data_IF_847692885387
#
_entry.id   IF_847692885387
#
_cell.length_a   1.000
_cell.length_b   1.000
_cell.length_c   1.000
_cell.angle_alpha   90.00
_cell.angle_beta   90.00
_cell.angle_gamma   90.00
#
_symmetry.space_group_name_H-M   'P 1'
#
loop_
_entity.id
_entity.type
_entity.pdbx_description
1 polymer ?
#
# COMPACT_ATOMS: atom_id res chain seq x y z
N UNK A 1 -27.93 15.93 3.00
CA UNK A 1 -26.69 15.93 4.27
C UNK A 1 -25.42 16.14 3.32
N UNK A 2 -24.81 17.09 3.47
CA UNK A 2 -23.61 17.33 2.90
C UNK A 2 -22.46 16.69 3.49
N UNK A 3 -22.26 15.73 3.48
CA UNK A 3 -20.94 14.67 3.99
C UNK A 3 -19.74 15.86 4.16
N UNK A 4 -18.98 15.98 5.13
CA UNK A 4 -18.17 16.69 5.30
C UNK A 4 -16.96 16.57 4.37
N UNK A 5 -16.74 15.88 3.73
CA UNK A 5 -15.41 15.76 2.87
C UNK A 5 -15.58 15.70 1.53
N UNK A 6 -16.84 16.27 1.40
CA UNK A 6 -16.77 17.33 0.18
C UNK A 6 -16.32 18.34 -0.21
N UNK A 7 -14.62 18.48 -0.66
CA UNK A 7 -13.87 19.38 -1.31
C UNK A 7 -13.89 20.69 -0.39
N UNK A 8 -12.89 20.49 0.57
CA UNK A 8 -12.11 21.56 1.17
C UNK A 8 -10.72 21.18 1.04
N UNK A 9 -9.86 22.44 0.63
CA UNK A 9 -9.46 23.69 -0.28
C UNK A 9 -8.52 22.97 -1.00
N UNK A 10 -8.55 22.01 -1.52
CA UNK A 10 -7.51 21.80 -2.98
C UNK A 10 -8.17 22.10 -4.10
N UNK A 11 -8.57 23.32 -4.17
CA UNK A 11 -8.77 23.65 -5.85
C UNK A 11 -8.03 23.10 -7.00
N UNK A 12 -8.35 23.25 -7.85
CA UNK A 12 -7.43 23.56 -9.27
C UNK A 12 -6.40 24.43 -9.38
N UNK A 13 -7.29 25.54 -9.12
CA UNK A 13 -6.71 26.80 -8.99
C UNK A 13 -5.54 27.31 -8.26
N UNK A 14 -5.44 26.50 -7.46
CA UNK A 14 -4.50 26.35 -6.32
C UNK A 14 -3.46 26.18 -7.51
N UNK A 15 -3.46 24.92 -7.64
CA UNK A 15 -1.79 24.34 -8.74
C UNK A 15 -1.33 25.14 -10.07
N UNK A 16 0.03 24.85 -9.72
CA UNK A 16 0.74 25.77 -10.76
C UNK A 16 0.28 25.05 -12.34
N UNK A 17 0.29 26.22 -13.14
CA UNK A 17 -0.13 25.95 -14.86
C UNK A 17 1.40 24.63 -15.97
N UNK A 18 0.57 23.58 -15.44
CA UNK A 18 1.32 22.61 -15.93
C UNK A 18 0.04 21.67 -17.27
N UNK A 19 1.56 20.81 -17.58
CA UNK A 19 0.44 19.84 -18.76
C UNK A 19 -0.48 18.92 -17.84
N UNK A 20 -1.57 18.58 -18.36
CA UNK A 20 -2.44 17.64 -17.95
C UNK A 20 -2.30 16.57 -18.93
N UNK A 21 -2.93 15.23 -18.76
CA UNK A 21 -3.02 14.81 -17.18
C UNK A 21 -1.43 14.86 -16.55
N UNK A 22 -1.92 14.85 -15.07
CA UNK A 22 -0.76 14.68 -14.30
C UNK A 22 -1.33 14.11 -12.87
N UNK A 23 -0.53 13.32 -12.16
CA UNK A 23 -0.57 13.27 -11.32
C UNK A 23 -0.13 13.98 -10.11
N UNK A 24 -1.34 14.45 -8.72
CA UNK A 24 -0.76 15.76 -7.96
C UNK A 24 -0.97 14.60 -6.58
N UNK A 25 -0.07 15.01 -5.70
CA UNK A 25 0.29 14.99 -3.96
C UNK A 25 0.18 15.84 -2.77
N UNK A 26 -0.35 15.84 -2.30
CA UNK A 26 -0.81 17.18 -1.30
C UNK A 26 0.15 16.65 0.01
N UNK A 27 1.45 17.17 0.64
CA UNK A 27 1.88 16.74 1.47
C UNK A 27 1.61 16.87 2.95
N UNK A 28 0.85 17.59 3.34
CA UNK A 28 -0.12 18.17 4.41
C UNK A 28 -1.48 17.16 4.55
N UNK A 29 -1.50 16.87 3.63
CA UNK A 29 -2.46 15.95 3.69
C UNK A 29 -1.94 14.45 4.13
N UNK A 30 -1.07 13.75 3.05
CA UNK A 30 -0.57 12.75 3.50
C UNK A 30 -0.55 12.46 5.26
N UNK A 31 0.79 13.67 5.87
CA UNK A 31 0.88 13.73 7.01
C UNK A 31 -0.12 13.97 7.82
N UNK A 32 -1.15 14.72 7.77
CA UNK A 32 -2.91 14.50 8.54
C UNK A 32 -3.61 12.59 8.44
N UNK A 33 -3.33 12.37 6.97
CA UNK A 33 -3.58 10.86 6.72
C UNK A 33 -2.83 9.83 7.66
N UNK A 34 -1.59 10.33 8.00
CA UNK A 34 -0.93 9.44 8.72
C UNK A 34 -0.84 9.77 10.06
N UNK A 35 -1.02 10.90 10.69
CA UNK A 35 -1.40 10.85 12.09
C UNK A 35 -2.70 10.30 12.69
N UNK A 36 -3.65 10.53 11.76
CA UNK A 36 -5.05 10.07 12.18
C UNK A 36 -4.95 8.27 12.30
N UNK A 37 -4.39 7.40 11.29
CA UNK A 37 -3.83 6.59 11.29
C UNK A 37 -3.35 6.18 12.20
N UNK A 38 -2.34 6.43 12.78
CA UNK A 38 -1.49 6.09 14.07
C UNK A 38 -2.23 6.44 15.39
N UNK A 39 -2.67 7.44 15.16
CA UNK A 39 -4.03 7.29 16.14
C UNK A 39 -4.49 6.27 16.58
N UNK A 40 -5.32 6.18 15.19
CA UNK A 40 -6.67 4.53 15.37
C UNK A 40 -5.94 2.96 15.53
N UNK A 41 -4.69 3.43 15.16
CA UNK A 41 -3.59 1.98 15.33
C UNK A 41 -3.23 1.94 16.54
N UNK A 42 -2.90 2.87 17.38
CA UNK A 42 -2.57 3.55 18.94
C UNK A 42 -1.13 3.54 18.75
N UNK A 43 -0.25 4.19 18.00
CA UNK A 43 1.06 4.75 17.72
C UNK A 43 1.68 4.33 16.36
N UNK A 44 2.47 5.45 15.90
CA UNK A 44 3.20 5.26 14.67
C UNK A 44 3.92 4.14 14.37
N UNK A 45 4.54 3.44 15.44
CA UNK A 45 5.40 2.51 15.84
C UNK A 45 5.44 1.22 15.27
N UNK A 46 3.46 0.96 15.43
CA UNK A 46 2.76 0.09 15.06
C UNK A 46 2.36 -0.22 13.37
N UNK A 47 2.80 1.05 12.84
CA UNK A 47 2.64 1.04 11.49
C UNK A 47 3.68 0.23 10.45
N UNK A 48 3.46 -0.72 9.68
CA UNK A 48 4.39 -1.71 8.67
C UNK A 48 4.01 -0.93 7.26
N UNK A 49 3.44 0.49 6.91
CA UNK A 49 2.79 0.77 5.60
C UNK A 49 3.10 -0.35 4.40
N UNK A 50 1.79 -0.30 3.71
CA UNK A 50 2.58 -0.87 2.15
C UNK A 50 2.73 -0.11 1.08
N UNK A 51 4.49 0.24 0.82
CA UNK A 51 4.35 1.11 -0.32
C UNK A 51 4.15 0.90 -1.66
N UNK A 52 2.86 0.00 -2.08
CA UNK A 52 2.73 -0.24 -3.59
C UNK A 52 1.43 0.56 -3.50
N UNK A 53 1.27 1.59 -2.96
CA UNK A 53 0.39 2.60 -2.82
C UNK A 53 0.78 3.23 -3.68
N UNK A 54 1.96 4.18 -3.35
CA UNK A 54 2.76 5.20 -3.84
C UNK A 54 4.16 4.93 -4.72
N UNK A 55 4.50 3.93 -4.24
CA UNK A 55 6.12 3.34 -4.78
C UNK A 55 6.81 4.77 -5.00
N UNK A 56 6.89 5.11 -4.03
CA UNK A 56 7.72 6.33 -4.14
C UNK A 56 8.60 6.46 -2.70
N UNK A 57 10.20 6.48 -3.44
CA UNK A 57 11.03 7.30 -2.42
C UNK A 57 11.11 8.29 -1.52
N UNK A 58 10.75 9.51 -1.52
CA UNK A 58 10.43 10.32 -1.03
C UNK A 58 9.38 10.13 0.13
N UNK A 59 8.55 9.41 -0.05
CA UNK A 59 7.44 9.14 0.91
C UNK A 59 8.31 8.28 1.58
N UNK A 60 8.73 7.54 1.10
CA UNK A 60 9.24 6.61 2.20
C UNK A 60 10.17 7.57 3.67
N UNK A 61 11.27 7.82 3.00
CA UNK A 61 11.85 9.52 3.54
C UNK A 61 11.05 10.10 4.64
N UNK A 62 9.94 10.53 4.06
CA UNK A 62 9.15 11.34 4.90
C UNK A 62 8.33 10.90 5.66
N UNK A 63 8.28 9.59 5.43
CA UNK A 63 7.29 8.71 6.46
C UNK A 63 8.59 7.85 7.54
N UNK A 64 9.71 8.01 7.47
CA UNK A 64 10.16 7.31 8.27
C UNK A 64 11.06 8.67 9.26
N UNK A 65 10.55 10.23 9.06
CA UNK A 65 11.03 11.27 9.39
C UNK A 65 10.18 11.67 10.36
N UNK A 66 8.75 10.70 10.32
CA UNK A 66 7.77 11.07 11.12
C UNK A 66 7.60 9.42 12.87
N UNK A 67 8.34 9.03 12.25
CA UNK A 67 8.74 7.95 12.92
C UNK A 67 8.79 6.21 12.87
N UNK A 68 7.80 6.11 11.38
CA UNK A 68 7.37 4.98 10.82
C UNK A 68 9.25 4.22 10.25
N UNK A 69 8.85 3.08 11.32
CA UNK A 69 10.65 2.36 11.32
C UNK A 69 10.63 1.12 10.45
N UNK A 70 9.28 0.54 9.76
CA UNK A 70 9.08 -0.38 8.91
C UNK A 70 8.20 -0.17 7.79
N UNK A 71 8.41 -0.98 6.38
CA UNK A 71 7.75 -1.10 5.41
C UNK A 71 7.10 -2.47 4.65
N UNK A 72 6.25 -2.14 4.41
CA UNK A 72 5.88 -3.63 3.19
C UNK A 72 5.59 -3.64 1.52
N UNK A 73 6.52 -4.33 1.19
CA UNK A 73 6.39 -4.49 -0.31
C UNK A 73 6.03 -5.82 -1.07
N UNK A 74 5.89 -5.13 -1.94
CA UNK A 74 5.06 -6.60 -3.07
C UNK A 74 5.76 -6.81 -4.38
N UNK A 75 7.33 -5.62 -4.87
CA UNK A 75 7.86 -6.62 -5.86
C UNK A 75 9.62 -6.20 -4.99
N UNK A 76 10.37 -6.59 -5.60
CA UNK A 76 11.89 -5.88 -5.45
C UNK A 76 12.01 -4.86 -5.75
N UNK A 77 11.37 -4.40 -7.00
CA UNK A 77 11.68 -2.99 -7.18
C UNK A 77 11.79 -1.97 -6.27
N UNK A 78 10.38 -2.39 -5.42
CA UNK A 78 9.66 -1.56 -4.17
C UNK A 78 10.48 -1.88 -3.18
N UNK A 79 11.05 -2.82 -2.69
CA UNK A 79 12.21 -3.19 -1.69
C UNK A 79 13.35 -2.44 -1.78
N UNK A 80 14.00 -2.62 -3.44
CA UNK A 80 14.92 -1.61 -3.05
C UNK A 80 14.61 0.10 -3.01
N UNK A 81 13.70 0.19 -3.41
CA UNK A 81 13.21 1.77 -3.22
C UNK A 81 13.06 2.18 -1.99
N UNK A 82 12.99 1.46 -0.95
CA UNK A 82 12.68 1.35 0.67
C UNK A 82 13.68 1.52 1.10
N UNK A 83 14.93 0.67 0.78
CA UNK A 83 16.08 0.43 1.32
C UNK A 83 16.83 1.38 0.73
N UNK A 84 17.00 2.41 -0.68
CA UNK A 84 17.97 3.36 -1.04
C UNK A 84 17.21 4.68 -0.78
N UNK A 85 15.81 4.23 -0.14
CA UNK A 85 15.34 5.77 1.21
C UNK A 85 15.94 5.48 2.43
N UNK A 86 16.16 4.57 3.09
CA UNK A 86 16.75 4.48 3.88
C UNK A 86 15.90 3.71 5.29
N UNK A 87 14.93 3.06 4.46
CA UNK A 87 14.45 2.12 5.75
C UNK A 87 15.36 0.55 5.88
N UNK A 88 15.27 0.53 7.18
CA UNK A 88 16.13 -0.66 7.51
C UNK A 88 15.39 -1.95 8.03
N UNK A 89 13.97 -1.96 8.03
CA UNK A 89 12.95 -2.90 8.14
C UNK A 89 11.99 -3.12 7.14
N UNK A 90 12.22 -4.01 6.08
CA UNK A 90 11.71 -4.33 5.23
C UNK A 90 11.09 -5.32 4.80
N UNK A 91 9.84 -5.88 4.87
CA UNK A 91 9.12 -6.90 4.62
C UNK A 91 8.44 -7.20 3.13
N UNK A 92 9.13 -8.02 2.16
CA UNK A 92 8.80 -8.20 1.14
C UNK A 92 7.08 -9.23 1.02
N UNK A 93 6.01 -8.80 0.87
CA UNK A 93 4.83 -9.52 1.12
C UNK A 93 4.47 -10.35 -0.15
N UNK A 94 5.04 -11.42 -0.66
CA UNK A 94 5.04 -11.74 -2.12
C UNK A 94 5.77 -13.24 -1.49
N UNK A 95 4.96 -14.68 -1.20
CA UNK A 95 5.52 -15.73 -0.71
C UNK A 95 6.31 -16.10 -2.44
N UNK A 96 7.03 -15.61 -2.93
CA UNK A 96 7.90 -16.42 -4.46
C UNK A 96 8.47 -17.87 -4.00
N UNK A 97 8.51 -18.66 -5.36
CA UNK A 97 9.07 -19.43 -5.27
C UNK A 97 10.20 -19.17 -6.33
N UNK A 98 10.16 -18.23 -6.76
CA UNK A 98 11.08 -17.92 -8.05
C UNK A 98 12.54 -18.23 -7.51
N UNK A 99 13.67 -19.03 -7.96
CA UNK A 99 15.09 -18.64 -7.21
C UNK A 99 15.75 -17.40 -7.88
N UNK A 100 15.40 -16.81 -8.83
CA UNK A 100 16.05 -15.72 -9.29
C UNK A 100 15.90 -14.13 -8.67
N UNK A 101 14.92 -14.30 -8.43
CA UNK A 101 13.93 -12.90 -7.55
C UNK A 101 14.32 -13.33 -5.86
N UNK A 102 14.45 -14.72 -5.31
CA UNK A 102 15.16 -15.09 -4.16
C UNK A 102 16.52 -14.50 -4.18
N UNK A 103 16.95 -14.95 -5.18
CA UNK A 103 18.64 -14.27 -5.43
C UNK A 103 19.24 -12.79 -5.43
N UNK A 104 18.08 -12.23 -5.80
CA UNK A 104 18.15 -10.77 -6.29
C UNK A 104 17.52 -9.95 -4.64
N UNK A 105 16.64 -11.14 -4.05
CA UNK A 105 16.14 -10.04 -2.74
C UNK A 105 17.49 -10.46 -1.60
N UNK A 106 18.56 -11.59 -2.03
CA UNK A 106 19.71 -11.91 -1.15
C UNK A 106 20.76 -10.85 -1.56
N UNK A 107 20.85 -10.54 -2.02
CA UNK A 107 21.95 -9.26 -3.03
C UNK A 107 21.79 -8.38 -2.53
N UNK A 108 20.24 -7.63 -2.51
CA UNK A 108 20.03 -6.73 -1.89
C UNK A 108 19.97 -6.52 -0.37
N UNK A 109 20.26 -7.29 0.43
CA UNK A 109 20.39 -8.08 1.62
C UNK A 109 21.66 -7.78 2.03
N UNK A 110 22.86 -8.11 1.13
CA UNK A 110 24.28 -8.27 1.51
C UNK A 110 24.45 -6.57 0.93
N UNK A 111 23.92 -5.85 -0.04
CA UNK A 111 24.39 -4.18 -0.65
C UNK A 111 23.53 -3.63 0.85
N UNK A 112 22.47 -3.83 1.55
CA UNK A 112 22.07 -3.15 2.44
C UNK A 112 22.14 -3.75 3.93
N UNK A 113 23.66 -3.92 4.32
CA UNK A 113 24.07 -4.97 5.61
C UNK A 113 23.21 -4.31 7.03
N UNK A 114 23.34 -3.10 6.95
CA UNK A 114 22.09 -2.70 8.17
C UNK A 114 20.84 -2.71 8.34
N UNK A 115 20.51 -3.55 7.16
CA UNK A 115 18.51 -3.98 7.04
C UNK A 115 18.20 -4.95 6.94
N UNK A 116 17.09 -5.35 7.93
CA UNK A 116 16.67 -6.37 8.09
C UNK A 116 15.34 -6.84 7.12
N UNK A 117 15.79 -7.89 6.04
CA UNK A 117 14.97 -7.62 4.59
C UNK A 117 14.23 -9.16 5.61
N UNK A 118 12.49 -9.23 4.92
CA UNK A 118 11.81 -10.44 5.55
C UNK A 118 11.34 -10.43 4.17
N UNK A 119 11.42 -11.92 3.61
CA UNK A 119 10.64 -12.59 2.83
C UNK A 119 9.55 -13.40 3.45
N UNK A 120 8.35 -14.33 2.58
CA UNK A 120 7.73 -14.94 2.81
C UNK A 120 7.61 -16.59 2.24
N UNK A 121 7.15 -17.16 3.27
CA UNK A 121 7.41 -18.75 2.89
C UNK A 121 5.62 -19.51 3.32
N UNK A 122 4.86 -20.45 2.41
CA UNK A 122 3.90 -20.53 2.95
C UNK A 122 3.88 -22.05 2.53
N UNK A 123 4.49 -22.87 2.44
CA UNK A 123 4.70 -24.23 1.99
C UNK A 123 6.28 -24.66 1.90
N UNK A 124 6.42 -26.12 2.25
CA UNK A 124 7.31 -26.64 2.40
C UNK A 124 8.39 -26.61 1.05
N UNK A 125 7.60 -26.56 0.07
CA UNK A 125 8.47 -26.56 -1.43
C UNK A 125 8.96 -24.80 -1.33
N UNK A 126 8.49 -23.73 -1.25
CA UNK A 126 9.16 -22.77 -0.81
C UNK A 126 10.15 -22.47 -0.21
N UNK A 127 10.43 -23.69 1.32
CA UNK A 127 11.00 -23.22 1.86
C UNK A 127 12.50 -23.76 1.58
N UNK A 128 11.96 -25.13 1.18
CA UNK A 128 13.46 -25.82 0.06
C UNK A 128 14.41 -24.96 -1.25
N UNK A 129 13.16 -24.25 -1.43
CA UNK A 129 13.67 -23.07 -2.95
C UNK A 129 14.72 -22.26 -1.99
N UNK A 130 13.79 -21.26 -0.69
CA UNK A 130 15.02 -20.02 -0.37
C UNK A 130 16.17 -20.92 0.60
N UNK A 131 16.01 -21.84 0.97
CA UNK A 131 17.31 -22.83 1.65
C UNK A 131 18.40 -22.84 0.96
N UNK A 132 17.83 -23.35 0.13
CA UNK A 132 19.27 -23.27 -1.02
C UNK A 132 20.05 -22.39 -1.67
N UNK A 133 19.01 -20.79 -1.32
CA UNK A 133 19.53 -19.51 -1.92
C UNK A 133 19.80 -19.31 -0.49
N UNK A 134 19.82 -19.52 0.81
CA UNK A 134 20.13 -18.96 1.64
C UNK A 134 21.62 -19.52 2.92
N UNK A 135 22.29 -20.26 2.11
CA UNK A 135 24.10 -20.72 2.00
C UNK A 135 24.99 -19.23 1.83
N UNK A 136 25.19 -18.76 2.51
CA UNK A 136 25.95 -17.23 2.32
C UNK A 136 25.58 -15.92 2.43
N UNK A 137 24.03 -16.18 2.64
CA UNK A 137 23.41 -15.01 2.97
C UNK A 137 23.48 -13.78 4.23
N UNK A 138 23.16 -12.91 4.24
CA UNK A 138 23.75 -12.30 5.67
C UNK A 138 22.26 -12.78 6.39
N UNK A 139 22.58 -12.75 7.56
CA UNK A 139 21.65 -13.57 8.68
C UNK A 139 20.47 -12.66 9.06
N UNK A 140 20.35 -10.97 8.82
CA UNK A 140 19.37 -10.40 8.46
C UNK A 140 18.57 -10.37 7.56
N UNK A 141 18.55 -11.56 6.68
CA UNK A 141 17.65 -12.23 5.28
C UNK A 141 16.88 -13.18 6.26
N UNK A 142 15.64 -12.74 6.75
CA UNK A 142 14.63 -13.28 7.13
C UNK A 142 13.22 -14.27 7.04
N UNK A 143 12.62 -14.86 7.73
CA UNK A 143 11.34 -15.22 6.95
C UNK A 143 10.46 -15.29 7.72
N UNK A 144 9.10 -15.38 6.87
CA UNK A 144 7.54 -15.28 8.24
C UNK A 144 6.84 -16.44 7.22
N UNK A 145 5.81 -16.70 7.75
CA UNK A 145 5.31 -17.91 7.38
C UNK A 145 3.56 -16.75 7.08
N UNK A 146 3.61 -16.91 5.47
CA UNK A 146 2.07 -16.80 4.87
C UNK A 146 1.03 -17.48 5.89
N UNK A 147 0.09 -17.14 6.00
CA UNK A 147 -1.30 -17.51 6.72
C UNK A 147 -2.18 -17.36 6.17
N UNK A 148 -2.99 -18.05 5.74
CA UNK A 148 -4.33 -17.65 5.06
C UNK A 148 -5.91 -17.75 5.96
N UNK A 149 -5.86 -16.11 6.17
CA UNK A 149 -7.26 -16.21 7.04
C UNK A 149 -8.53 -16.58 6.41
N UNK A 150 -8.58 -17.24 5.45
CA UNK A 150 -9.91 -18.01 4.62
C UNK A 150 -9.82 -16.78 3.47
N UNK A 151 -8.73 -15.96 3.10
CA UNK A 151 -9.08 -15.49 1.53
C UNK A 151 -9.20 -16.15 0.54
N UNK A 152 -8.17 -17.64 0.69
CA UNK A 152 -7.75 -18.21 -0.74
C UNK A 152 -7.22 -17.99 -1.63
N UNK A 153 -6.03 -16.99 -1.16
CA UNK A 153 -5.33 -16.35 -2.15
C UNK A 153 -4.09 -17.12 -2.16
N UNK A 154 -3.51 -16.72 -1.27
CA UNK A 154 -2.32 -17.16 -0.71
C UNK A 154 -2.36 -17.73 0.62
N UNK A 155 -0.89 -18.03 1.44
CA UNK A 155 -0.61 -18.76 2.75
C UNK A 155 -0.82 -19.87 2.79
N UNK A 156 -0.27 -21.16 4.29
CA UNK A 156 -0.66 -21.81 4.74
C UNK A 156 -2.14 -21.46 5.76
N UNK A 157 -2.92 -22.76 5.93
CA UNK A 157 -3.89 -22.86 6.63
C UNK A 157 -3.25 -22.64 8.47
N UNK A 158 -4.40 -21.98 8.87
CA UNK A 158 -3.69 -21.49 9.93
C UNK A 158 -3.90 -22.83 10.76
N UNK A 159 -3.08 -23.86 10.95
CA UNK A 159 -3.14 -24.84 11.73
C UNK A 159 -2.28 -25.36 12.14
N UNK A 160 -1.75 -27.23 12.75
CA UNK A 160 -0.63 -27.87 12.51
C UNK A 160 0.59 -27.24 11.26
N UNK A 161 0.31 -27.42 10.48
CA UNK A 161 0.89 -27.38 9.00
C UNK A 161 1.86 -26.15 9.06
N UNK A 162 1.28 -25.02 9.97
CA UNK A 162 1.38 -23.48 10.01
C UNK A 162 2.66 -23.88 11.08
N UNK A 163 2.42 -24.14 11.78
CA UNK A 163 3.37 -24.50 13.26
C UNK A 163 4.37 -25.37 12.80
N UNK A 164 4.19 -26.51 11.90
CA UNK A 164 5.48 -27.32 11.44
C UNK A 164 6.20 -26.57 10.32
N UNK A 165 6.07 -25.88 9.22
CA UNK A 165 6.71 -24.76 8.60
C UNK A 165 7.26 -23.93 9.61
N UNK A 166 6.69 -23.42 10.35
CA UNK A 166 7.67 -22.33 11.54
C UNK A 166 8.40 -22.95 12.12
N UNK A 167 8.71 -24.08 12.32
CA UNK A 167 9.65 -25.11 13.34
C UNK A 167 10.46 -25.11 12.85
N UNK A 168 10.38 -25.97 11.22
CA UNK A 168 11.65 -25.45 10.04
C UNK A 168 12.16 -24.03 9.53
N UNK A 169 11.72 -23.51 9.60
CA UNK A 169 12.05 -22.06 9.76
C UNK A 169 13.38 -21.57 10.60
N UNK A 170 12.58 -21.71 12.31
CA UNK A 170 12.94 -21.63 13.69
C UNK A 170 14.54 -22.24 13.39
N UNK A 171 14.32 -23.76 13.07
CA UNK A 171 15.45 -24.40 13.31
C UNK A 171 16.52 -23.67 12.16
N UNK A 172 16.64 -23.27 11.12
CA UNK A 172 17.19 -21.98 10.30
C UNK A 172 17.88 -20.92 11.16
N UNK A 173 17.03 -20.37 12.13
CA UNK A 173 17.86 -19.58 12.81
C UNK A 173 17.50 -18.45 12.28
N UNK A 174 16.42 -18.20 11.58
CA UNK A 174 15.54 -17.05 10.06
C UNK A 174 14.03 -16.78 10.41
N UNK A 175 13.12 -17.46 11.30
CA UNK A 175 12.02 -16.97 11.44
C UNK A 175 11.98 -15.76 12.14
N UNK A 176 10.97 -15.36 11.46
CA UNK A 176 10.91 -13.63 11.82
C UNK A 176 9.45 -13.34 12.27
N UNK A 177 8.28 -14.39 12.16
CA UNK A 177 6.96 -14.72 12.76
C UNK A 177 5.95 -14.89 11.28
N UNK A 178 4.62 -14.78 12.04
CA UNK A 178 3.56 -14.81 11.26
C UNK A 178 3.34 -13.39 10.07
N UNK A 179 3.13 -13.24 8.83
CA UNK A 179 2.23 -12.68 8.36
C UNK A 179 0.66 -12.97 7.76
N UNK A 180 0.00 -12.40 7.69
CA UNK A 180 -1.62 -12.36 7.67
C UNK A 180 -1.97 -11.20 6.48
N UNK A 181 -2.93 -11.72 5.39
CA UNK A 181 -3.69 -10.51 4.73
C UNK A 181 -5.14 -10.47 5.06
N UNK A 182 -5.92 -10.10 5.49
CA UNK A 182 -7.05 -10.27 5.59
C UNK A 182 -8.09 -9.49 4.53
N UNK A 183 -7.24 -8.70 3.29
CA UNK A 183 -7.86 -8.21 2.52
C UNK A 183 -9.77 -8.49 1.99
N UNK A 184 -10.20 -9.31 2.11
CA UNK A 184 -11.17 -9.92 1.76
C UNK A 184 -12.74 -9.56 3.32
N UNK A 185 -11.45 -9.28 4.30
CA UNK A 185 -12.67 -8.04 5.75
C UNK A 185 -13.26 -6.65 4.85
N UNK A 186 -14.46 -6.84 4.56
CA UNK A 186 -15.21 -5.62 4.50
C UNK A 186 -16.28 -5.29 4.60
N UNK A 187 -17.09 -4.54 4.57
CA UNK A 187 -18.20 -4.60 4.98
C UNK A 187 -18.80 -3.83 6.18
N UNK A 188 -19.42 -4.32 7.35
CA UNK A 188 -20.21 -3.15 7.99
C UNK A 188 -18.98 -3.03 8.98
N UNK A 189 -18.94 -2.57 10.12
CA UNK A 189 -18.22 -2.09 11.05
C UNK A 189 -17.87 -3.52 12.45
N UNK A 190 -19.25 -3.95 12.59
CA UNK A 190 -19.73 -4.68 13.35
C UNK A 190 -19.00 -6.35 12.60
N UNK A 191 -19.56 -6.45 11.55
CA UNK A 191 -19.25 -7.59 10.78
C UNK A 191 -17.56 -7.92 11.18
N UNK A 192 -17.13 -6.75 10.85
CA UNK A 192 -15.21 -6.66 10.34
C UNK A 192 -14.80 -6.99 11.47
N UNK A 193 -15.41 -6.16 12.60
CA UNK A 193 -15.44 -6.72 14.69
C UNK A 193 -15.15 -8.42 14.36
N UNK A 194 -16.44 -8.61 14.47
CA UNK A 194 -16.60 -10.23 14.58
C UNK A 194 -15.58 -10.96 13.83
N UNK A 195 -15.28 -10.79 12.20
CA UNK A 195 -14.28 -11.70 11.98
C UNK A 195 -12.78 -11.26 12.19
N UNK A 196 -12.47 -9.93 12.34
CA UNK A 196 -10.93 -9.82 13.03
C UNK A 196 -10.50 -10.65 14.57
N UNK A 197 -12.07 -10.53 15.38
CA UNK A 197 -12.07 -11.73 16.77
C UNK A 197 -11.92 -12.73 16.50
N UNK A 198 -12.91 -13.82 15.95
CA UNK A 198 -12.67 -14.70 15.50
C UNK A 198 -11.13 -15.33 14.91
N UNK A 199 -10.66 -14.45 13.83
CA UNK A 199 -8.71 -14.59 13.85
C UNK A 199 -8.50 -14.49 14.68
N UNK A 200 -8.06 -13.95 15.69
CA UNK A 200 -7.23 -13.16 16.64
C UNK A 200 -7.45 -14.73 17.53
N UNK A 201 -8.57 -15.09 17.85
CA UNK A 201 -8.50 -16.19 18.42
C UNK A 201 -7.64 -17.50 17.92
N UNK A 202 -7.69 -17.40 16.85
CA UNK A 202 -7.04 -18.81 15.89
C UNK A 202 -5.69 -18.48 16.01
N UNK A 203 -5.13 -17.16 15.74
CA UNK A 203 -3.86 -16.99 15.70
C UNK A 203 -3.36 -16.46 17.35
N UNK A 204 -3.73 -16.10 18.61
CA UNK A 204 -3.07 -16.48 19.31
C UNK A 204 -2.91 -18.07 20.38
N UNK A 205 -4.01 -19.01 20.19
CA UNK A 205 -3.50 -20.79 19.87
C UNK A 205 -2.55 -20.72 19.05
N UNK A 206 -2.24 -20.15 17.62
CA UNK A 206 -0.64 -20.63 17.18
C UNK A 206 0.29 -19.96 18.01
N UNK A 207 0.40 -18.51 18.13
CA UNK A 207 1.36 -17.82 18.97
C UNK A 207 1.81 -18.75 20.53
N UNK A 208 0.73 -19.18 20.61
CA UNK A 208 0.74 -19.99 23.00
C UNK A 208 1.53 -21.11 22.47
N UNK A 209 1.18 -22.01 21.73
CA UNK A 209 1.83 -23.41 20.93
C UNK A 209 3.53 -23.10 20.45
N UNK A 210 3.35 -22.35 19.63
CA UNK A 210 4.74 -21.38 19.02
C UNK A 210 5.55 -20.90 20.34
N UNK A 211 4.85 -20.53 21.12
CA UNK A 211 5.48 -19.96 22.34
C UNK A 211 6.26 -21.07 23.83
N UNK A 212 5.04 -21.92 23.67
CA UNK A 212 5.20 -23.16 24.69
C UNK A 212 6.26 -24.19 23.98
N UNK A 213 6.83 -23.69 22.95
CA UNK A 213 8.31 -24.61 22.29
C UNK A 213 9.59 -23.63 22.31
N UNK A 214 9.40 -22.29 22.96
CA UNK A 214 10.34 -21.56 23.08
C UNK A 214 11.00 -20.64 22.31
N UNK A 215 9.72 -20.62 21.12
CA UNK A 215 10.14 -19.54 19.91
C UNK A 215 8.28 -18.35 20.17
N UNK A 216 9.16 -17.06 20.52
CA UNK A 216 8.43 -16.19 20.23
C UNK A 216 8.79 -15.00 19.53
N UNK A 217 7.62 -14.87 18.72
CA UNK A 217 7.80 -13.61 17.46
C UNK A 217 6.75 -13.09 17.15
N UNK A 218 6.72 -11.58 16.39
CA UNK A 218 5.79 -10.94 16.36
C UNK A 218 4.63 -11.28 14.87
N UNK A 219 3.94 -10.48 14.95
CA UNK A 219 2.69 -11.11 13.81
C UNK A 219 2.53 -9.40 12.64
N UNK A 220 2.89 -9.96 11.50
CA UNK A 220 2.27 -8.74 10.32
C UNK A 220 1.38 -8.91 9.99
N UNK A 221 0.42 -8.03 10.21
CA UNK A 221 -1.45 -7.96 8.82
C UNK A 221 -1.61 -6.42 9.26
N UNK A 222 -3.06 -7.03 8.38
CA UNK A 222 -3.88 -5.71 8.94
C UNK A 222 -4.05 -4.95 7.47
N UNK A 223 -5.20 -5.08 6.75
CA UNK A 223 -5.04 -4.37 5.93
C UNK A 223 -6.21 -2.92 6.37
N UNK A 224 -6.43 -2.58 5.27
CA UNK A 224 -6.92 -0.93 5.43
C UNK A 224 -8.46 -0.72 6.00
N UNK A 225 -9.00 -1.79 5.99
CA UNK A 225 -10.55 -2.01 6.79
C UNK A 225 -10.15 -2.21 7.82
N UNK A 226 -9.09 -3.13 8.53
CA UNK A 226 -9.12 -3.70 10.02
C UNK A 226 -8.08 -3.39 10.68
N UNK A 227 -7.07 -2.83 9.99
CA UNK A 227 -5.62 -1.80 10.64
C UNK A 227 -5.94 -1.57 12.55
N UNK A 228 -7.09 -0.98 12.45
CA UNK A 228 -7.63 -0.52 13.50
C UNK A 228 -8.52 -1.31 14.45
N UNK A 229 -8.93 -2.67 14.35
CA UNK A 229 -9.91 -3.07 14.42
C UNK A 229 -8.90 -4.54 15.65
N UNK A 230 -7.68 -4.75 14.94
CA UNK A 230 -6.58 -5.94 15.52
C UNK A 230 -6.14 -5.39 16.72
N UNK A 231 -6.08 -6.85 18.10
CA UNK A 231 -5.45 -6.15 19.40
C UNK A 231 -3.77 -6.70 19.44
N UNK A 232 -3.42 -4.99 19.65
CA UNK A 232 -1.79 -4.96 19.95
C UNK A 232 -0.87 -6.86 20.45
N UNK A 233 -1.69 -7.16 21.20
CA UNK A 233 -1.06 -8.49 21.74
C UNK A 233 -1.20 -9.35 20.69
N UNK A 234 -2.23 -9.60 19.78
CA UNK A 234 -2.69 -10.29 18.16
C UNK A 234 -1.37 -10.17 17.45
N UNK A 235 -1.33 -8.71 17.09
CA UNK A 235 -1.03 -8.18 15.88
C UNK A 235 -0.34 -6.78 16.00
N UNK A 236 1.07 -7.04 16.25
CA UNK A 236 2.29 -6.28 16.57
C UNK A 236 2.09 -5.27 14.97
N UNK A 237 2.22 -5.16 14.25
CA UNK A 237 2.80 -4.72 13.32
C UNK A 237 0.74 -4.45 12.24
N UNK A 238 0.89 -3.30 11.62
CA UNK A 238 -0.63 -2.90 10.59
C UNK A 238 0.00 -2.77 9.54
N UNK A 239 -0.76 -2.85 8.76
CA UNK A 239 0.23 -2.91 7.08
C UNK A 239 -1.23 -1.97 6.24
N UNK A 240 -2.04 -1.30 6.65
CA UNK A 240 -2.75 -0.24 5.68
C UNK A 240 -1.49 0.75 4.82
N UNK A 241 -1.86 0.49 3.75
CA UNK A 241 -0.94 1.74 3.00
C UNK A 241 -1.81 2.78 1.72
N UNK A 242 -3.09 2.81 1.77
CA UNK A 242 -4.06 3.15 1.02
C UNK A 242 -4.28 4.64 1.75
N UNK A 243 -4.44 4.64 2.76
CA UNK A 243 -4.33 6.10 3.73
C UNK A 243 -3.18 6.78 3.26
N UNK A 244 -1.90 6.57 2.89
CA UNK A 244 -0.82 7.61 1.99
C UNK A 244 -1.89 8.57 1.29
N UNK A 245 -2.28 8.16 -0.02
CA UNK A 245 -3.40 9.13 -0.90
C UNK A 245 -4.77 9.03 -0.13
N UNK A 246 -5.37 8.53 0.29
CA UNK A 246 -6.96 8.19 0.37
C UNK A 246 -6.90 7.52 -1.07
N UNK A 247 -9.08 7.73 -1.23
CA UNK A 247 -9.23 7.19 -2.55
C UNK A 247 -10.62 7.80 -2.33
N UNK A 248 -11.64 7.39 -3.23
CA UNK A 248 -12.79 7.62 -3.39
C UNK A 248 -13.44 6.94 -2.65
N UNK A 249 -13.24 5.97 -2.92
CA UNK A 249 -13.70 4.57 -2.11
C UNK A 249 -13.89 4.26 -0.56
N UNK A 250 -12.68 4.51 -0.25
CA UNK A 250 -12.15 4.66 0.88
C UNK A 250 -12.89 5.99 1.77
N UNK A 251 -12.95 7.00 1.40
CA UNK A 251 -13.61 7.94 1.63
C UNK A 251 -14.76 8.28 2.38
N UNK A 252 -15.87 7.28 1.10
CA UNK A 252 -16.98 6.93 1.43
C UNK A 252 -17.05 5.51 1.98
N UNK A 253 -16.72 4.33 2.02
CA UNK A 253 -16.94 3.14 3.36
C UNK A 253 -16.29 3.28 4.28
N UNK A 254 -15.12 4.16 4.53
CA UNK A 254 -13.93 4.52 5.78
C UNK A 254 -14.29 5.62 6.45
N UNK A 255 -15.13 6.72 6.34
CA UNK A 255 -15.39 7.76 6.69
C UNK A 255 -15.62 8.48 8.10
N UNK A 256 -15.43 6.90 9.20
CA UNK A 256 -15.32 7.01 10.38
C UNK A 256 -13.25 7.00 10.39
N UNK A 257 -12.53 6.68 10.12
CA UNK A 257 -11.16 7.32 10.26
C UNK A 257 -10.71 8.49 9.61
N UNK A 258 -11.62 9.32 9.14
CA UNK A 258 -10.98 11.07 9.21
C UNK A 258 -10.10 11.24 8.29
N UNK A 259 -9.44 10.05 7.14
CA UNK A 259 -8.54 9.93 5.73
C UNK A 259 -9.30 11.46 4.74
N UNK A 260 -8.49 12.03 4.32
CA UNK A 260 -8.73 13.03 3.30
C UNK A 260 -7.79 12.21 2.12
N UNK A 261 -8.64 13.18 0.68
CA UNK A 261 -7.93 13.10 -0.24
C UNK A 261 -6.67 13.45 -0.52
N UNK A 262 -5.38 12.96 -0.75
CA UNK A 262 -4.20 13.38 -0.79
C UNK A 262 -3.44 13.50 -2.21
N UNK A 263 -4.13 12.20 -2.95
CA UNK A 263 -3.76 11.89 -4.26
C UNK A 263 -4.60 12.45 -5.18
N UNK A 264 -4.39 13.09 -6.60
CA UNK A 264 -5.44 13.24 -7.47
C UNK A 264 -4.88 13.25 -8.28
N UNK A 265 -5.81 13.37 -9.78
CA UNK A 265 -5.50 13.22 -11.40
C UNK A 265 -5.89 14.88 -11.80
N UNK A 266 -4.82 15.60 -12.09
CA UNK A 266 -5.11 16.97 -12.39
C UNK A 266 -5.53 16.94 -14.14
N UNK A 267 -6.48 17.16 -14.24
CA UNK A 267 -7.42 16.78 -15.70
C UNK A 267 -7.25 18.53 -16.33
N UNK A 268 -7.62 18.75 -17.86
CA UNK A 268 -8.06 20.01 -18.35
C UNK A 268 -9.50 19.72 -19.22
N UNK A 269 -10.24 20.39 -18.68
CA UNK A 269 -12.21 20.44 -19.92
C UNK A 269 -11.00 20.51 -21.29
N UNK A 270 -10.95 19.82 -22.50
CA UNK A 270 -10.99 19.82 -23.76
C UNK A 270 -12.03 20.30 -24.88
N UNK A 271 -13.22 20.26 -24.09
CA UNK A 271 -14.23 20.32 -25.21
C UNK A 271 -16.17 20.24 -23.87
N UNK A 272 -16.90 21.08 -24.17
CA UNK A 272 -18.05 21.36 -23.71
C UNK A 272 -18.85 20.60 -24.91
N UNK A 273 -19.94 19.80 -24.44
CA UNK A 273 -21.15 19.66 -25.57
C UNK A 273 -22.48 19.25 -24.66
N UNK A 274 -23.20 20.27 -25.43
CA UNK A 274 -24.99 20.12 -24.48
C UNK A 274 -25.31 19.18 -23.36
N UNK A 275 -24.92 19.64 -21.74
CA UNK A 275 -24.61 18.52 -20.87
C UNK A 275 -23.73 18.20 -20.89
N UNK A 276 -22.66 18.12 -21.68
CA UNK A 276 -21.36 17.36 -21.48
C UNK A 276 -20.17 18.04 -20.94
N UNK A 277 -19.01 17.50 -20.62
CA UNK A 277 -17.64 18.21 -20.69
C UNK A 277 -16.71 17.18 -20.98
N UNK A 278 -15.62 17.62 -21.47
CA UNK A 278 -14.59 16.05 -22.31
C UNK A 278 -13.42 16.57 -21.14
N UNK A 279 -13.21 15.65 -20.22
CA UNK A 279 -11.40 15.85 -19.76
C UNK A 279 -10.63 15.06 -20.65
N UNK A 280 -8.96 15.87 -20.56
CA UNK A 280 -8.15 14.92 -20.94
C UNK A 280 -7.54 13.62 -20.34
N UNK A 281 -8.14 13.39 -18.93
CA UNK A 281 -7.98 12.44 -18.58
C UNK A 281 -9.01 11.00 -18.47
N UNK A 282 -8.15 10.01 -20.08
CA UNK A 282 -8.82 8.87 -19.85
C UNK A 282 -8.36 7.25 -18.89
N UNK A 283 -8.38 6.04 -19.65
CA UNK A 283 -8.00 5.04 -18.81
C UNK A 283 -6.93 5.01 -18.86
N UNK A 284 -5.58 5.53 -19.60
CA UNK A 284 -4.00 6.08 -19.67
C UNK A 284 -3.86 6.74 -18.43
N UNK A 285 -4.50 7.26 -17.91
CA UNK A 285 -4.22 8.33 -16.68
C UNK A 285 -4.98 7.77 -15.49
N UNK A 286 -6.33 7.55 -15.92
CA UNK A 286 -6.52 6.25 -14.60
C UNK A 286 -7.38 5.18 -14.91
N UNK A 287 -6.24 4.41 -14.27
CA UNK A 287 -6.24 3.07 -13.88
C UNK A 287 -7.94 1.99 -14.25
N UNK A 288 -7.95 1.29 -15.28
CA UNK A 288 -9.39 0.99 -15.80
C UNK A 288 -9.48 -0.38 -14.94
N UNK A 289 -9.18 -0.74 -13.77
CA UNK A 289 -9.23 -1.68 -12.80
C UNK A 289 -10.89 -1.53 -11.81
N UNK A 290 -11.27 -0.46 -12.13
CA UNK A 290 -12.75 0.09 -11.83
C UNK A 290 -14.10 -0.01 -12.87
N UNK A 291 -15.05 -0.67 -12.96
CA UNK A 291 -16.59 -0.22 -13.26
C UNK A 291 -16.43 1.28 -13.90
N UNK A 292 -16.15 1.56 -15.16
CA UNK A 292 -16.15 2.72 -15.95
C UNK A 292 -16.69 4.32 -14.86
N UNK A 293 -18.42 3.82 -14.62
CA UNK A 293 -19.00 4.86 -14.07
C UNK A 293 -18.32 5.50 -12.49
N UNK A 294 -17.16 4.02 -11.96
CA UNK A 294 -16.90 4.72 -10.40
C UNK A 294 -15.67 4.72 -10.71
N UNK A 295 -14.63 5.13 -11.56
CA UNK A 295 -13.43 5.59 -11.92
C UNK A 295 -12.83 6.45 -11.25
N UNK A 296 -13.21 7.68 -10.92
CA UNK A 296 -13.26 8.80 -10.38
C UNK A 296 -14.46 9.70 -10.05
N UNK A 297 -13.68 10.29 -8.88
CA UNK A 297 -15.55 11.42 -8.42
C UNK A 297 -14.90 12.84 -8.54
N UNK A 298 -16.47 13.80 -7.72
CA UNK A 298 -15.91 15.29 -7.52
C UNK A 298 -16.26 16.01 -8.94
N UNK A 299 -16.49 15.38 -9.72
CA UNK A 299 -16.57 16.52 -11.48
C UNK A 299 -18.03 16.28 -11.42
N UNK A 300 -18.45 15.19 -11.84
CA UNK A 300 -19.78 14.88 -12.77
C UNK A 300 -19.90 13.28 -12.62
N UNK A 301 -21.30 12.91 -13.64
CA UNK A 301 -21.14 10.89 -13.87
C UNK A 301 -19.99 10.92 -15.17
N UNK A 302 -19.45 10.05 -14.88
CA UNK A 302 -18.74 9.20 -16.24
C UNK A 302 -19.83 8.45 -17.00
N UNK A 303 -19.85 9.44 -17.95
CA UNK A 303 -20.72 9.01 -19.65
C UNK A 303 -20.43 8.27 -20.24
N UNK A 304 -18.92 8.32 -20.91
CA UNK A 304 -17.78 7.81 -21.85
C UNK A 304 -16.43 7.35 -21.31
N UNK A 305 -15.26 6.82 -21.04
CA UNK A 305 -14.50 7.12 -21.16
C UNK A 305 -13.29 5.61 -22.01
N UNK A 306 -12.23 6.64 -22.56
CA UNK A 306 -11.61 6.63 -23.83
C UNK A 306 -10.10 6.24 -23.64
N UNK A 307 -9.14 5.91 -23.84
CA UNK A 307 -7.76 6.11 -23.33
C UNK A 307 -7.47 7.17 -22.16
N UNK A 308 -7.28 8.07 -23.80
CA UNK A 308 -6.72 9.66 -23.35
C UNK A 308 -8.22 10.17 -23.15
N UNK A 309 -9.31 10.36 -23.18
CA UNK A 309 -10.50 10.81 -22.84
C UNK A 309 -11.21 10.27 -22.06
N UNK A 310 -12.19 11.65 -20.76
CA UNK A 310 -13.44 11.14 -20.27
C UNK A 310 -14.59 11.79 -20.70
N UNK A 311 -15.55 11.75 -21.30
CA UNK A 311 -16.67 12.40 -21.09
C UNK A 311 -18.12 12.44 -19.84
N UNK A 312 -17.91 13.70 -19.44
CA UNK A 312 -18.58 13.60 -17.76
C UNK A 312 -19.89 14.65 -18.30
N UNK A 313 -20.83 14.15 -17.56
CA UNK A 313 -22.36 14.65 -17.36
C UNK A 313 -21.95 15.67 -16.23
N UNK A 314 -21.60 17.41 -16.83
CA UNK A 314 -21.18 18.13 -16.26
C UNK A 314 -21.30 19.87 -17.37
N UNK A 315 -21.78 20.43 -17.00
CA UNK A 315 -22.19 21.92 -18.54
C UNK A 315 -21.92 23.10 -16.90
N UNK A 316 -21.59 23.09 -16.54
CA UNK A 316 -20.97 24.42 -15.56
C UNK A 316 -19.51 24.63 -15.76
N UNK A 317 -19.02 23.72 -16.73
CA UNK A 317 -17.46 23.99 -17.00
C UNK A 317 -17.01 24.30 -18.18
N UNK A 318 -16.18 25.13 -18.37
CA UNK A 318 -15.48 25.87 -19.69
C UNK A 318 -14.44 25.08 -19.86
N UNK A 319 -13.88 25.19 -21.25
CA UNK A 319 -12.86 24.74 -22.37
C UNK A 319 -12.04 25.38 -21.59
N UNK A 320 -11.10 25.06 -20.86
CA UNK A 320 -9.52 24.99 -20.48
C UNK A 320 -10.01 24.89 -18.81
N UNK A 321 -10.80 24.59 -17.83
CA UNK A 321 -11.06 24.66 -16.65
C UNK A 321 -10.53 23.58 -16.63
N UNK A 322 -9.65 23.23 -14.77
CA UNK A 322 -8.86 22.64 -14.67
C UNK A 322 -9.61 21.85 -13.30
N UNK A 323 -9.25 20.94 -13.72
CA UNK A 323 -10.10 19.67 -12.14
C UNK A 323 -9.05 18.92 -11.48
N UNK A 324 -9.13 18.52 -10.41
CA UNK A 324 -8.60 17.68 -9.82
C UNK A 324 -9.67 16.46 -9.09
N UNK A 325 -9.16 15.16 -10.20
CA UNK A 325 -10.46 14.07 -10.01
C UNK A 325 -9.93 13.16 -8.61
N UNK A 326 -10.60 12.43 -7.88
CA UNK A 326 -9.68 11.46 -6.87
C UNK A 326 -10.44 10.63 -7.22
N UNK A 327 -9.22 9.45 -7.94
CA UNK A 327 -9.35 8.48 -8.25
C UNK A 327 -10.27 7.09 -7.32
N UNK A 328 -11.30 6.05 -7.53
CA UNK A 328 -11.73 5.49 -6.89
C UNK A 328 -10.66 4.40 -6.56
N UNK A 329 -9.38 4.20 -6.85
CA UNK A 329 -8.53 2.79 -6.54
C UNK A 329 -6.95 3.97 -7.07
N UNK A 330 -6.38 5.01 -5.56
CA UNK A 330 -5.23 5.62 -6.12
C UNK A 330 -3.86 4.61 -6.31
N UNK A 331 -3.92 3.18 -5.57
CA UNK A 331 -2.76 2.48 -6.06
C UNK A 331 -2.84 2.53 -7.31
N UNK A 332 -3.76 1.85 -7.88
CA UNK A 332 -3.45 1.66 -9.47
C UNK A 332 -3.25 2.63 -10.52
N UNK A 333 -3.55 3.77 -9.87
CA UNK A 333 -3.71 4.99 -10.85
C UNK A 333 -2.43 5.58 -10.62
N UNK A 334 -1.55 5.50 -8.98
CA UNK A 334 -0.26 6.14 -8.95
C UNK A 334 0.49 5.66 -9.92
N UNK A 335 0.81 4.10 -9.98
CA UNK A 335 1.29 3.04 -10.53
C UNK A 335 1.41 3.64 -12.17
N UNK A 336 0.72 4.46 -12.95
CA UNK A 336 0.83 5.06 -13.93
C UNK A 336 1.78 6.38 -14.28
N UNK A 337 2.21 6.53 -12.88
CA UNK A 337 3.10 7.60 -13.08
C UNK A 337 4.26 7.57 -12.47
N UNK A 338 5.57 7.78 -13.23
CA UNK A 338 6.80 8.44 -12.91
C UNK A 338 7.24 9.12 -11.82
N UNK A 339 6.27 10.09 -12.21
CA UNK A 339 6.63 11.40 -11.10
C UNK A 339 5.05 12.02 -10.59
N UNK A 340 5.08 12.94 -9.40
CA UNK A 340 3.89 13.43 -8.70
C UNK A 340 4.48 15.03 -8.98
N UNK A 341 3.40 15.42 -9.29
CA UNK A 341 3.66 17.25 -8.71
C UNK A 341 3.09 17.46 -7.52
N UNK A 342 3.85 17.90 -6.28
CA UNK A 342 3.80 17.63 -5.04
C UNK A 342 3.69 18.82 -4.71
N UNK A 343 2.98 18.98 -3.71
CA UNK A 343 2.69 20.53 -3.16
C UNK A 343 3.39 20.17 -1.75
N UNK A 344 4.02 20.93 -1.66
CA UNK A 344 5.38 20.25 -0.73
C UNK A 344 5.08 21.63 0.89
N UNK A 345 5.36 20.57 2.30
CA UNK A 345 4.75 21.74 3.40
C UNK A 345 5.05 22.94 3.38
N UNK A 346 5.90 23.28 3.14
CA UNK A 346 6.40 25.08 2.77
C UNK A 346 5.34 25.69 1.63
N UNK A 347 4.61 25.15 0.84
CA UNK A 347 3.54 25.62 0.24
C UNK A 347 4.32 25.59 -1.50
N UNK A 348 5.41 24.99 -1.44
CA UNK A 348 6.10 24.94 -2.66
C UNK A 348 5.64 24.00 -3.52
N UNK A 349 6.01 23.93 -4.78
CA UNK A 349 5.09 23.07 -5.76
C UNK A 349 6.66 22.37 -6.53
N UNK A 350 6.93 21.20 -6.51
CA UNK A 350 7.61 20.24 -7.34
C UNK A 350 7.44 18.93 -7.80
N UNK A 351 8.16 18.65 -9.39
CA UNK A 351 7.81 17.30 -9.23
C UNK A 351 9.13 16.61 -8.98
N UNK A 352 8.55 15.30 -7.78
CA UNK A 352 9.29 14.21 -7.31
C UNK A 352 8.64 13.09 -8.27
N UNK A 353 10.37 12.04 -7.92
CA UNK A 353 9.92 10.82 -9.20
C UNK A 353 9.44 9.74 -8.28
N UNK A 354 9.00 8.87 -8.93
CA UNK A 354 8.01 7.72 -8.16
C UNK A 354 8.35 6.72 -9.32
N UNK A 355 8.66 5.41 -9.04
CA UNK A 355 8.76 4.08 -9.68
C UNK A 355 7.56 3.88 -11.15
N UNK A 356 6.74 3.90 -10.71
CA UNK A 356 5.61 4.68 -11.55
C UNK A 356 5.24 2.90 -11.84
N UNK A 357 5.03 2.58 -12.80
CA UNK A 357 4.86 0.94 -13.51
C UNK A 357 6.28 0.26 -13.39
N UNK A 358 7.48 0.53 -12.91
CA UNK A 358 8.72 -0.09 -13.18
C UNK A 358 8.88 -1.49 -12.47
N UNK A 359 8.76 -2.64 -12.73
CA UNK A 359 9.00 -3.79 -12.22
C UNK A 359 10.63 -4.58 -11.47
N UNK A 360 10.97 -4.05 -13.05
CA UNK A 360 12.47 -4.16 -12.97
C UNK A 360 13.74 -3.98 -11.70
N UNK A 361 14.53 -4.65 -11.25
CA UNK A 361 15.51 -4.01 -10.20
C UNK A 361 16.16 -3.74 -11.61
N UNK A 362 16.94 -2.68 -11.40
CA UNK A 362 17.71 -1.76 -11.64
C UNK A 362 19.11 -2.55 -11.54
N UNK A 363 20.04 -3.57 -11.98
CA UNK A 363 20.74 -4.35 -12.19
C UNK A 363 21.97 -3.94 -11.05
N UNK A 364 21.71 -4.49 -10.05
CA UNK A 364 23.39 -4.44 -9.22
C UNK A 364 24.48 -4.36 -10.36
N UNK A 365 25.32 -3.15 -10.17
CA UNK A 365 26.55 -2.89 -10.65
C UNK A 365 27.20 -4.46 -11.04
N UNK A 366 27.53 -4.72 -11.96
CA UNK A 366 28.44 -5.52 -12.62
C UNK A 366 29.24 -5.56 -11.79
#
# INVERSE_FOLDING_TARGET
MTTPNMLSPFTADLVPAVATPCFVVAEDRVLHNLAVTANACGGVERLMPHVKTHRAAWLVRLLLAQGVSSFKASTLAEVAMALAAGATRVTWAFPTVNPQNIGRFVELAKAYPDAELTGLVDSPHGLNVWTGLLNGAPRSVKLRIDLDPGMGRTGIPMDESALALAGAVARLGRLAGWHLYDGHIRGAVEERQARVHKLTETLDALQSTLRGNGIDVDVVGGNSYTFDLWPRSAMSYVSPGTWVYSNAQHLRELAHHDWIAAGFVLTTVVSTRNGTSTLDAGSKAISPDKPQAQRFHGVGEIVMMNEEHTVIRNNTLNVGDRLLLVPEHTCTTAYLYSNALVRALDGRWEYRDQLGNERSVVPLPR
#
